data_IF_377470028713
#
_entry.id   IF_377470028713
#
_cell.length_a   1.000
_cell.length_b   1.000
_cell.length_c   1.000
_cell.angle_alpha   90.00
_cell.angle_beta   90.00
_cell.angle_gamma   90.00
#
_symmetry.space_group_name_H-M   'P 1'
#
loop_
_entity.id
_entity.type
_entity.pdbx_description
1 polymer ?
#
# COMPACT_ATOMS: atom_id res chain seq x y z
N UNK A 1 -49.86 -61.22 -0.98
CA UNK A 1 -48.47 -61.66 -0.43
C UNK A 1 -47.64 -60.88 -1.45
N UNK A 2 -47.78 -59.26 -1.10
CA UNK A 2 -47.33 -57.86 -2.02
C UNK A 2 -46.43 -57.38 -1.27
N UNK A 3 -45.46 -56.84 -1.54
CA UNK A 3 -44.67 -55.34 -1.74
C UNK A 3 -43.66 -55.33 -0.24
N UNK A 4 -42.50 -55.91 -0.70
CA UNK A 4 -41.12 -55.63 0.22
C UNK A 4 -39.54 -55.50 -0.61
N UNK A 5 -39.77 -54.51 -1.83
CA UNK A 5 -38.68 -54.40 -2.72
C UNK A 5 -39.19 -53.04 -3.32
N UNK A 6 -38.92 -51.93 -2.26
CA UNK A 6 -38.43 -50.52 -3.13
C UNK A 6 -38.04 -49.70 -1.80
N UNK A 7 -37.43 -49.79 -1.14
CA UNK A 7 -36.57 -48.68 -0.07
C UNK A 7 -35.17 -48.63 -0.21
N UNK A 8 -34.22 -49.35 -1.71
CA UNK A 8 -32.93 -48.99 -1.44
C UNK A 8 -32.02 -49.02 -2.71
N UNK A 9 -32.83 -48.01 -3.48
CA UNK A 9 -32.08 -47.18 -4.62
C UNK A 9 -32.43 -45.27 -4.44
N UNK A 10 -33.06 -44.79 -3.22
CA UNK A 10 -33.49 -43.78 -3.21
C UNK A 10 -32.13 -43.25 -2.66
N UNK A 11 -30.95 -43.79 -1.82
CA UNK A 11 -30.26 -43.33 -0.84
C UNK A 11 -28.87 -43.26 -1.52
N UNK A 12 -28.86 -43.58 -2.59
CA UNK A 12 -27.11 -43.91 -3.60
C UNK A 12 -27.55 -42.93 -5.05
N UNK A 13 -29.03 -41.71 -5.08
CA UNK A 13 -29.05 -40.72 -5.73
C UNK A 13 -28.84 -39.51 -5.07
N UNK A 14 -28.70 -39.40 -3.70
CA UNK A 14 -28.70 -38.22 -3.08
C UNK A 14 -26.86 -38.21 -2.33
N UNK A 15 -26.52 -38.81 -2.37
CA UNK A 15 -24.97 -38.71 -2.72
C UNK A 15 -24.38 -38.31 -3.37
N UNK A 16 -24.18 -37.87 -4.76
CA UNK A 16 -23.88 -37.45 -6.29
C UNK A 16 -24.17 -36.36 -5.88
N UNK A 17 -25.31 -35.29 -5.25
CA UNK A 17 -25.35 -33.92 -5.08
C UNK A 17 -24.13 -33.45 -4.26
N UNK A 18 -23.22 -34.00 -4.33
CA UNK A 18 -21.97 -33.58 -3.17
C UNK A 18 -20.47 -33.58 -3.19
N UNK A 19 -20.16 -33.96 -5.08
CA UNK A 19 -18.99 -33.77 -5.38
C UNK A 19 -19.40 -33.25 -7.21
N UNK A 20 -20.10 -32.05 -6.87
CA UNK A 20 -19.60 -30.81 -7.19
C UNK A 20 -19.22 -29.43 -6.99
N UNK A 21 -18.29 -29.33 -6.15
CA UNK A 21 -17.59 -28.05 -5.94
C UNK A 21 -16.43 -27.96 -7.17
N UNK A 22 -16.95 -28.14 -8.11
CA UNK A 22 -16.17 -27.60 -9.43
C UNK A 22 -16.41 -26.58 -9.99
N UNK A 23 -16.15 -25.46 -9.30
CA UNK A 23 -16.20 -24.07 -10.01
C UNK A 23 -15.24 -23.23 -8.91
N UNK A 24 -13.65 -23.60 -8.82
CA UNK A 24 -13.18 -22.04 -8.06
C UNK A 24 -13.34 -21.21 -8.79
N UNK A 25 -14.36 -20.17 -8.13
CA UNK A 25 -14.34 -19.14 -8.94
C UNK A 25 -13.15 -18.35 -9.77
N UNK A 26 -13.00 -18.85 -11.19
CA UNK A 26 -11.93 -18.58 -12.02
C UNK A 26 -12.05 -16.77 -12.06
N UNK A 27 -11.29 -15.94 -11.21
CA UNK A 27 -11.41 -14.19 -11.51
C UNK A 27 -10.73 -14.16 -12.72
N UNK A 28 -11.01 -13.23 -13.45
CA UNK A 28 -10.29 -13.05 -15.08
C UNK A 28 -9.84 -11.23 -14.95
N UNK A 29 -8.75 -11.25 -15.74
CA UNK A 29 -8.32 -10.25 -15.92
C UNK A 29 -8.73 -10.05 -17.78
N UNK A 30 -9.47 -8.70 -17.99
CA UNK A 30 -9.23 -8.88 -19.59
C UNK A 30 -9.34 -7.68 -19.85
N UNK A 31 -8.99 -7.20 -21.19
CA UNK A 31 -8.71 -6.00 -21.04
C UNK A 31 -8.23 -6.38 -23.27
N UNK A 32 -7.89 -4.89 -23.34
CA UNK A 32 -8.18 -4.06 -24.79
C UNK A 32 -6.64 -3.18 -24.85
N UNK A 33 -5.33 -3.61 -25.09
CA UNK A 33 -4.59 -2.68 -25.77
C UNK A 33 -4.67 -2.45 -27.56
N UNK A 34 -4.79 -0.54 -27.40
CA UNK A 34 -4.38 -0.34 -28.75
C UNK A 34 -2.88 0.44 -28.50
N UNK A 35 -2.46 0.82 -30.31
CA UNK A 35 -1.08 1.08 -30.30
C UNK A 35 0.16 -0.14 -30.19
N UNK A 36 -0.27 -0.95 -30.05
CA UNK A 36 1.13 -2.23 -30.02
C UNK A 36 2.19 -1.91 -30.62
N UNK A 37 3.62 -2.27 -30.07
CA UNK A 37 4.20 -2.60 -31.47
C UNK A 37 3.99 -3.20 -32.25
N UNK A 38 4.30 -3.11 -33.46
CA UNK A 38 4.23 -4.49 -34.60
C UNK A 38 4.61 -5.58 -34.75
N UNK A 39 5.76 -5.67 -33.87
CA UNK A 39 6.99 -6.49 -34.21
C UNK A 39 7.56 -6.93 -32.78
N UNK A 40 6.48 -7.47 -31.85
CA UNK A 40 7.20 -7.83 -30.48
C UNK A 40 6.03 -8.14 -30.03
N UNK A 41 6.24 -9.38 -29.39
CA UNK A 41 5.76 -10.50 -28.85
C UNK A 41 5.32 -9.53 -27.34
N UNK A 42 4.36 -9.32 -26.59
CA UNK A 42 3.67 -8.61 -25.74
C UNK A 42 3.50 -9.49 -24.44
N UNK A 43 3.79 -9.74 -23.35
CA UNK A 43 3.19 -10.23 -21.90
C UNK A 43 2.51 -9.08 -21.60
N UNK A 44 1.10 -9.53 -20.68
CA UNK A 44 0.37 -8.95 -20.00
C UNK A 44 1.19 -9.82 -18.73
N UNK A 45 1.53 -9.34 -17.25
CA UNK A 45 1.75 -9.81 -16.10
C UNK A 45 1.15 -9.57 -15.04
N UNK A 46 0.29 -9.87 -14.28
CA UNK A 46 -0.01 -10.12 -12.74
C UNK A 46 0.98 -10.20 -11.48
N UNK A 47 0.95 -9.10 -10.64
CA UNK A 47 2.26 -9.58 -9.69
C UNK A 47 1.18 -8.90 -7.95
N UNK A 48 1.41 -10.00 -7.52
CA UNK A 48 1.68 -9.60 -6.14
C UNK A 48 2.77 -9.46 -4.65
N UNK A 49 2.19 -8.79 -4.08
CA UNK A 49 3.60 -8.16 -3.06
C UNK A 49 3.71 -8.70 -1.98
N UNK A 50 4.93 -9.27 -1.73
CA UNK A 50 5.74 -9.89 -0.57
C UNK A 50 6.47 -8.73 0.09
N UNK A 51 6.14 -7.82 1.00
CA UNK A 51 6.81 -7.04 1.14
C UNK A 51 7.31 -6.28 0.97
N UNK A 52 8.38 -5.78 -0.03
CA UNK A 52 8.55 -4.81 -1.26
C UNK A 52 9.04 -5.64 -2.29
N UNK A 53 9.09 -6.70 -2.22
CA UNK A 53 9.38 -7.36 -3.93
C UNK A 53 8.07 -8.15 -4.17
N UNK A 54 7.92 -7.79 -5.58
CA UNK A 54 7.04 -8.63 -6.71
C UNK A 54 7.19 -9.38 -7.06
N UNK A 55 6.40 -10.40 -7.19
CA UNK A 55 5.96 -12.22 -7.18
C UNK A 55 5.03 -12.05 -8.45
N UNK A 56 5.64 -12.68 -9.11
CA UNK A 56 5.05 -12.71 -10.71
C UNK A 56 3.95 -14.11 -10.31
N UNK A 57 2.39 -13.31 -10.15
CA UNK A 57 1.01 -14.64 -10.00
C UNK A 57 1.26 -15.30 -10.90
N UNK A 58 1.02 -14.91 -12.21
CA UNK A 58 0.81 -15.32 -13.61
C UNK A 58 0.81 -14.02 -14.90
N UNK A 59 0.54 -14.82 -16.04
CA UNK A 59 1.24 -14.02 -17.46
C UNK A 59 -0.04 -14.49 -18.36
N UNK A 60 -0.04 -13.88 -19.52
CA UNK A 60 -0.55 -14.13 -20.68
C UNK A 60 -0.34 -13.48 -21.75
N UNK A 61 0.24 -13.99 -22.85
CA UNK A 61 0.30 -13.36 -24.17
C UNK A 61 -0.29 -12.71 -24.81
N UNK A 62 -0.20 -11.21 -25.21
CA UNK A 62 -1.18 -10.09 -25.56
C UNK A 62 -1.47 -10.83 -27.08
N UNK A 63 -2.71 -10.94 -27.44
CA UNK A 63 -2.62 -11.10 -28.83
C UNK A 63 -2.50 -9.92 -29.61
N UNK A 64 -2.24 -10.34 -30.80
CA UNK A 64 -1.70 -9.11 -32.26
C UNK A 64 -2.63 -8.31 -32.37
N UNK A 65 -3.99 -8.50 -32.24
CA UNK A 65 -5.07 -7.34 -32.09
C UNK A 65 -5.11 -6.57 -30.91
N UNK A 66 -4.47 -6.78 -29.24
CA UNK A 66 -4.46 -6.18 -28.44
C UNK A 66 -5.23 -6.53 -27.06
N UNK A 67 -6.39 -8.08 -27.67
CA UNK A 67 -6.55 -8.29 -27.01
C UNK A 67 -6.05 -9.51 -25.73
N UNK A 68 -6.64 -9.34 -24.69
CA UNK A 68 -5.60 -10.59 -23.63
C UNK A 68 -7.14 -11.28 -22.53
N UNK A 69 -6.37 -12.29 -22.25
CA UNK A 69 -7.40 -12.62 -21.43
C UNK A 69 -6.66 -13.84 -19.84
N UNK A 70 -6.58 -13.16 -18.35
CA UNK A 70 -5.79 -13.63 -17.93
C UNK A 70 -7.25 -14.57 -16.98
N UNK A 71 -6.73 -15.93 -17.04
CA UNK A 71 -7.47 -16.66 -15.77
C UNK A 71 -6.58 -16.86 -14.19
N UNK A 72 -7.41 -16.79 -13.68
CA UNK A 72 -6.18 -16.74 -12.30
C UNK A 72 -7.71 -18.06 -11.55
N UNK A 73 -6.63 -19.01 -11.65
CA UNK A 73 -7.40 -20.25 -10.45
C UNK A 73 -7.32 -20.57 -9.19
N UNK A 74 -6.48 -19.55 -8.84
CA UNK A 74 -6.02 -19.35 -7.38
C UNK A 74 -7.15 -18.56 -6.49
N UNK A 75 -7.40 -18.73 -5.32
CA UNK A 75 -8.13 -17.49 -4.71
C UNK A 75 -7.06 -16.15 -3.92
N UNK A 76 -7.80 -15.34 -4.30
CA UNK A 76 -6.66 -13.66 -4.29
C UNK A 76 -6.91 -13.23 -3.29
N UNK A 77 -6.23 -12.29 -1.96
CA UNK A 77 -6.55 -11.99 -1.13
C UNK A 77 -6.73 -10.80 -1.42
N UNK A 78 -7.92 -10.02 -0.86
CA UNK A 78 -7.66 -8.56 -1.26
C UNK A 78 -6.80 -7.91 -0.79
N UNK A 79 -6.27 -6.93 -1.99
CA UNK A 79 -5.00 -6.57 -2.22
C UNK A 79 -4.65 -5.40 -2.89
N UNK A 80 -3.25 -4.71 -2.93
CA UNK A 80 -3.06 -3.92 -3.41
C UNK A 80 -2.12 -4.99 -4.91
N UNK A 81 -2.57 -5.29 -6.15
CA UNK A 81 -1.56 -5.55 -6.40
C UNK A 81 -1.20 -5.25 -7.96
N UNK A 82 -0.21 -5.41 -9.09
CA UNK A 82 0.32 -4.84 -10.17
C UNK A 82 0.17 -5.83 -11.35
N UNK A 83 0.05 -4.70 -12.61
CA UNK A 83 0.21 -5.07 -13.28
C UNK A 83 1.05 -4.43 -14.17
N UNK A 84 1.90 -5.41 -15.34
CA UNK A 84 2.89 -4.81 -16.41
C UNK A 84 2.30 -5.36 -17.76
N UNK A 85 3.10 -4.59 -18.54
CA UNK A 85 3.90 -4.92 -20.18
C UNK A 85 5.22 -5.18 -20.06
N UNK A 86 5.30 -7.33 -20.26
CA UNK A 86 6.87 -6.73 -21.08
C UNK A 86 7.76 -7.26 -19.39
N UNK A 87 7.11 -7.44 -18.20
CA UNK A 87 8.09 -6.78 -17.10
C UNK A 87 8.42 -5.25 -17.23
N UNK A 88 8.26 -4.69 -17.47
CA UNK A 88 7.98 -2.97 -17.62
C UNK A 88 6.60 -2.49 -17.45
N UNK A 89 6.80 -1.13 -17.21
CA UNK A 89 5.86 -0.03 -16.98
C UNK A 89 4.62 -0.86 -16.10
N UNK A 90 4.67 -0.49 -15.07
CA UNK A 90 3.72 -1.35 -14.21
C UNK A 90 2.89 -0.17 -13.34
N UNK A 91 1.25 -0.72 -13.30
CA UNK A 91 0.84 -0.11 -12.54
C UNK A 91 0.18 -0.61 -11.61
N UNK A 92 -0.29 0.21 -10.09
CA UNK A 92 -0.97 -0.75 -9.30
C UNK A 92 -2.87 -0.88 -9.63
N UNK A 93 -3.46 -2.08 -9.01
CA UNK A 93 -4.57 -2.06 -9.09
C UNK A 93 -5.02 -2.61 -7.83
N UNK A 94 -6.21 -3.09 -7.55
CA UNK A 94 -7.27 -3.23 -6.47
C UNK A 94 -7.89 -4.36 -6.68
N UNK A 95 -7.68 -5.82 -6.03
CA UNK A 95 -8.35 -6.91 -6.29
C UNK A 95 -9.25 -7.14 -4.43
N UNK A 96 -10.32 -7.45 -4.84
CA UNK A 96 -11.10 -7.82 -3.46
C UNK A 96 -11.36 -8.58 -3.72
N UNK A 97 -11.69 -9.66 -4.45
CA UNK A 97 -12.39 -11.47 -4.60
C UNK A 97 -13.72 -10.78 -4.84
N UNK A 98 -14.37 -9.91 -4.40
CA UNK A 98 -15.55 -9.25 -4.98
C UNK A 98 -16.36 -8.84 -6.16
N UNK A 99 -15.46 -8.74 -7.32
CA UNK A 99 -15.65 -8.48 -8.36
C UNK A 99 -15.10 -9.97 -9.14
N UNK A 100 -16.07 -10.60 -10.29
CA UNK A 100 -15.88 -11.81 -11.16
C UNK A 100 -14.79 -11.85 -11.64
N UNK A 101 -14.16 -10.09 -12.32
CA UNK A 101 -13.61 -9.41 -13.40
C UNK A 101 -13.33 -8.62 -13.46
N UNK A 102 -12.06 -7.91 -13.75
CA UNK A 102 -11.18 -6.44 -14.05
C UNK A 102 -10.86 -6.07 -15.65
N UNK A 103 -11.90 -5.56 -16.25
CA UNK A 103 -11.58 -4.95 -17.32
C UNK A 103 -10.35 -3.84 -17.31
N UNK A 104 -9.89 -3.88 -18.35
CA UNK A 104 -8.71 -3.00 -18.37
C UNK A 104 -8.65 -2.54 -19.83
N UNK A 105 -8.76 -1.18 -20.32
CA UNK A 105 -8.47 -0.46 -21.13
C UNK A 105 -7.22 0.71 -21.06
N UNK A 106 -6.30 0.36 -22.22
CA UNK A 106 -5.31 1.59 -22.38
C UNK A 106 -4.41 1.27 -23.94
N UNK A 107 -3.70 3.05 -24.35
CA UNK A 107 -3.25 2.81 -25.06
C UNK A 107 -2.17 2.06 -24.80
N UNK A 108 -1.10 1.78 -25.78
CA UNK A 108 0.13 1.59 -25.44
C UNK A 108 1.16 2.62 -24.91
N UNK A 109 0.99 3.83 -25.49
CA UNK A 109 1.48 5.09 -24.82
C UNK A 109 1.04 5.68 -24.17
N UNK A 110 -0.38 5.33 -23.37
CA UNK A 110 -1.23 5.48 -22.04
C UNK A 110 -0.18 4.72 -21.09
N UNK A 111 -0.05 3.41 -21.32
CA UNK A 111 0.72 2.69 -20.31
C UNK A 111 1.89 2.88 -19.73
N UNK A 112 2.79 3.54 -21.18
CA UNK A 112 4.28 3.87 -20.67
C UNK A 112 3.84 5.02 -19.46
N UNK A 113 3.21 5.40 -19.53
CA UNK A 113 3.13 7.15 -18.59
C UNK A 113 2.43 6.62 -17.33
N UNK A 114 2.52 5.16 -17.48
CA UNK A 114 2.09 4.75 -15.78
C UNK A 114 0.22 4.93 -15.89
N UNK A 115 -0.27 5.60 -16.92
CA UNK A 115 -2.11 5.84 -16.99
C UNK A 115 -2.72 4.48 -16.97
N UNK A 116 -3.38 3.87 -16.20
CA UNK A 116 -4.38 2.46 -16.27
C UNK A 116 -5.46 3.42 -16.67
N UNK A 117 -6.66 2.86 -16.78
CA UNK A 117 -8.30 3.30 -16.46
C UNK A 117 -8.59 1.63 -16.59
N UNK A 118 -8.59 1.24 -15.19
CA UNK A 118 -9.04 -0.24 -15.14
C UNK A 118 -10.74 0.33 -15.29
N UNK A 119 -11.30 -0.49 -16.05
CA UNK A 119 -12.71 -0.42 -16.28
C UNK A 119 -13.43 -1.42 -14.89
N UNK A 120 -14.82 -0.62 -14.54
CA UNK A 120 -15.47 -0.58 -13.69
C UNK A 120 -15.44 -1.08 -12.25
N UNK A 121 -14.15 -1.44 -11.78
CA UNK A 121 -14.11 -1.96 -10.59
C UNK A 121 -14.18 -0.29 -9.67
N UNK A 122 -15.12 -0.38 -8.59
CA UNK A 122 -15.37 0.75 -7.54
C UNK A 122 -13.97 1.20 -7.08
N UNK A 123 -13.17 -0.13 -6.41
CA UNK A 123 -11.66 -0.61 -5.99
C UNK A 123 -10.93 1.17 -6.42
N UNK A 124 -10.72 0.36 -7.89
CA UNK A 124 -9.83 0.56 -8.85
C UNK A 124 -9.90 2.34 -9.38
N UNK A 125 -11.43 2.42 -9.58
CA UNK A 125 -12.05 4.27 -9.35
C UNK A 125 -11.36 4.84 -8.17
N UNK A 126 -11.25 4.49 -7.06
CA UNK A 126 -11.38 5.43 -6.27
C UNK A 126 -9.78 5.51 -5.91
N UNK A 127 -8.82 4.09 -6.48
CA UNK A 127 -6.97 4.18 -6.66
C UNK A 127 -6.82 5.18 -7.34
N UNK A 128 -7.93 5.83 -8.09
CA UNK A 128 -7.53 6.70 -9.18
C UNK A 128 -7.62 8.26 -8.84
N UNK A 129 -9.10 8.38 -8.03
CA UNK A 129 -9.20 9.23 -7.57
C UNK A 129 -8.41 10.00 -6.17
N UNK A 130 -7.65 8.70 -5.70
CA UNK A 130 -6.53 8.92 -4.44
C UNK A 130 -5.56 9.52 -5.39
N UNK A 131 -4.97 8.58 -6.39
CA UNK A 131 -3.69 9.09 -7.20
C UNK A 131 -3.77 11.25 -7.84
N UNK A 132 -5.09 11.13 -8.01
CA UNK A 132 -5.08 12.70 -8.80
C UNK A 132 -4.67 13.35 -7.48
N UNK A 133 -5.27 13.21 -6.33
CA UNK A 133 -5.43 13.85 -4.79
C UNK A 133 -3.87 13.90 -4.85
N UNK A 134 -3.36 12.66 -4.36
CA UNK A 134 -1.89 12.36 -4.03
C UNK A 134 -0.82 13.55 -4.81
N UNK A 135 -1.34 13.62 -6.70
CA UNK A 135 -0.45 14.28 -7.44
C UNK A 135 -0.97 15.71 -7.58
N UNK A 136 -1.83 16.42 -7.01
CA UNK A 136 -2.09 17.79 -6.82
C UNK A 136 -1.61 18.14 -5.70
N UNK A 137 -1.27 17.53 -4.25
CA UNK A 137 -0.81 17.94 -3.32
C UNK A 137 1.07 17.93 -3.28
N UNK A 138 1.36 16.94 -4.16
CA UNK A 138 2.97 16.76 -4.39
C UNK A 138 3.39 18.12 -5.91
N UNK A 139 2.58 18.72 -6.57
CA UNK A 139 2.73 19.97 -7.61
C UNK A 139 2.85 20.46 -6.27
N UNK A 140 2.07 21.16 -5.50
CA UNK A 140 1.79 22.06 -4.40
C UNK A 140 3.38 21.89 -3.33
N UNK A 141 3.77 20.97 -2.75
CA UNK A 141 4.50 20.72 -2.09
C UNK A 141 5.54 21.25 -2.95
N UNK A 142 6.09 20.86 -3.67
CA UNK A 142 6.88 20.74 -4.77
C UNK A 142 7.83 22.17 -5.25
N UNK A 143 6.02 23.26 -5.45
CA UNK A 143 6.09 24.89 -5.31
C UNK A 143 6.96 25.22 -3.99
N UNK A 144 6.04 24.85 -3.03
CA UNK A 144 6.77 25.54 -1.57
C UNK A 144 8.29 25.03 -1.45
N UNK A 145 8.62 23.75 -1.56
CA UNK A 145 9.86 23.58 -1.82
C UNK A 145 10.69 24.07 -2.05
N UNK A 146 10.51 24.58 -3.79
CA UNK A 146 11.38 25.46 -4.90
C UNK A 146 11.32 26.75 -3.94
N UNK A 147 10.43 27.03 -3.22
CA UNK A 147 10.03 28.75 -2.40
C UNK A 147 11.49 28.95 -1.98
N UNK A 148 11.79 27.44 -0.76
CA UNK A 148 12.13 27.60 0.16
C UNK A 148 14.22 27.26 -0.42
N UNK A 149 13.96 26.94 -0.58
CA UNK A 149 15.51 26.21 -1.89
C UNK A 149 16.14 27.76 -2.52
N UNK A 150 15.38 28.24 -3.33
CA UNK A 150 15.40 29.74 -3.44
C UNK A 150 15.77 30.70 -2.46
N UNK A 151 15.89 30.60 -1.34
CA UNK A 151 16.05 31.80 -0.45
C UNK A 151 17.55 31.92 0.43
N UNK A 152 18.01 32.68 -0.26
CA UNK A 152 19.37 33.40 0.92
C UNK A 152 19.31 32.95 1.73
N UNK A 153 20.64 32.44 2.53
CA UNK A 153 20.27 32.73 4.17
C UNK A 153 21.04 34.26 4.41
N UNK A 154 21.54 34.61 3.91
CA UNK A 154 21.98 36.25 4.31
C UNK A 154 20.48 37.25 3.47
N UNK A 155 19.61 37.21 3.56
CA UNK A 155 18.53 38.03 3.42
C UNK A 155 18.06 38.28 4.72
N UNK A 156 17.92 39.73 5.14
CA UNK A 156 17.82 39.58 6.46
C UNK A 156 16.03 39.30 7.06
N UNK A 157 15.38 38.68 5.99
CA UNK A 157 14.13 38.34 6.30
C UNK A 157 13.84 36.71 6.26
N UNK A 158 15.35 36.31 6.04
CA UNK A 158 15.24 34.54 6.14
C UNK A 158 14.53 33.86 6.22
N UNK A 159 14.72 33.99 8.12
CA UNK A 159 13.80 33.18 9.06
C UNK A 159 11.97 33.65 9.12
N UNK A 160 11.76 34.57 8.91
CA UNK A 160 10.84 35.26 8.63
C UNK A 160 10.19 34.56 7.22
N UNK A 161 10.46 34.49 6.17
CA UNK A 161 10.27 34.10 4.38
C UNK A 161 10.01 32.56 4.39
N UNK A 162 11.02 31.81 5.17
CA UNK A 162 11.29 30.42 5.25
C UNK A 162 9.75 29.71 6.45
N UNK A 163 9.69 30.76 7.66
CA UNK A 163 8.41 29.81 8.36
C UNK A 163 7.38 30.12 7.74
N UNK A 164 7.02 31.34 7.07
CA UNK A 164 5.98 31.44 5.86
C UNK A 164 5.70 30.91 5.09
N UNK A 165 6.93 29.86 4.51
CA UNK A 165 6.43 28.70 3.59
C UNK A 165 6.20 27.14 4.30
N UNK A 166 7.05 27.26 5.90
CA UNK A 166 6.45 26.21 6.26
C UNK A 166 4.61 25.96 7.01
N UNK A 167 4.55 27.22 6.87
CA UNK A 167 2.99 27.69 7.13
C UNK A 167 2.29 27.21 6.26
N UNK A 168 2.53 27.61 4.46
CA UNK A 168 2.26 26.75 3.78
C UNK A 168 2.43 25.31 3.52
N UNK A 169 3.42 24.86 3.72
CA UNK A 169 3.27 23.71 3.42
C UNK A 169 2.19 22.75 4.54
N UNK A 170 2.27 23.22 5.69
CA UNK A 170 1.50 22.89 6.69
C UNK A 170 -0.09 23.00 6.40
N UNK A 171 -0.65 23.78 5.66
CA UNK A 171 -2.14 23.97 5.29
C UNK A 171 -2.27 23.27 3.97
N UNK A 172 -1.32 23.13 3.33
CA UNK A 172 -1.36 22.19 2.02
C UNK A 172 -1.68 20.49 2.87
N UNK A 173 -1.46 20.41 3.53
CA UNK A 173 -1.28 19.36 3.91
C UNK A 173 -2.33 18.72 4.54
N UNK A 174 -2.79 19.68 5.55
CA UNK A 174 -4.16 20.07 6.22
C UNK A 174 -5.22 20.05 5.16
N UNK A 175 -4.90 20.74 4.51
CA UNK A 175 -6.27 20.26 3.24
C UNK A 175 -6.58 19.09 2.57
N UNK A 176 -5.35 18.44 2.22
CA UNK A 176 -5.11 17.71 1.80
C UNK A 176 -5.74 15.86 2.59
N UNK A 177 -5.26 16.20 3.92
CA UNK A 177 -6.04 15.30 4.93
C UNK A 177 -7.36 15.43 4.99
N UNK A 178 -7.85 16.43 4.58
CA UNK A 178 -9.09 16.92 4.96
C UNK A 178 -10.12 16.09 3.71
N UNK A 179 -9.57 16.25 2.27
CA UNK A 179 -10.05 15.37 1.23
C UNK A 179 -9.63 14.32 0.90
N UNK A 180 -8.81 13.58 1.71
CA UNK A 180 -8.53 11.86 1.90
C UNK A 180 -9.75 11.79 2.76
N UNK A 181 -10.30 12.44 4.12
CA UNK A 181 -10.80 12.09 5.31
C UNK A 181 -12.26 12.18 4.76
N UNK A 182 -12.65 12.91 3.48
CA UNK A 182 -13.99 13.13 2.61
C UNK A 182 -14.11 11.85 1.74
N UNK A 183 -12.90 11.51 0.79
CA UNK A 183 -13.53 9.96 0.24
C UNK A 183 -13.31 8.91 0.94
N UNK A 184 -12.85 8.63 1.79
CA UNK A 184 -12.85 8.27 2.94
C UNK A 184 -14.44 7.98 3.79
N UNK A 185 -14.48 8.90 4.33
CA UNK A 185 -16.07 9.05 4.49
C UNK A 185 -17.36 8.73 3.29
N UNK A 186 -16.85 9.14 2.08
CA UNK A 186 -18.11 9.25 1.31
C UNK A 186 -18.11 7.43 0.50
N UNK A 187 -16.94 6.74 0.75
CA UNK A 187 -16.50 5.05 0.62
C UNK A 187 -16.25 4.41 1.36
N UNK A 188 -16.76 4.50 2.25
CA UNK A 188 -16.97 3.40 3.47
C UNK A 188 -16.94 2.21 3.13
N UNK A 189 -16.61 0.72 3.82
CA UNK A 189 -16.60 -0.59 3.39
C UNK A 189 -15.77 -1.07 2.27
N UNK A 190 -15.23 0.09 1.13
CA UNK A 190 -14.20 -0.67 0.56
C UNK A 190 -12.61 -0.49 1.22
N UNK A 191 -11.86 -1.42 0.44
CA UNK A 191 -10.64 -1.61 1.18
C UNK A 191 -9.48 -0.19 0.57
N UNK A 192 -10.07 0.42 -0.43
CA UNK A 192 -9.28 1.61 -0.49
C UNK A 192 -9.30 2.73 0.08
N UNK A 193 -11.05 3.27 0.84
CA UNK A 193 -10.93 4.19 1.63
C UNK A 193 -10.54 3.50 3.14
N UNK A 194 -10.62 2.12 3.70
CA UNK A 194 -9.90 1.74 4.95
C UNK A 194 -8.62 1.27 4.83
N UNK A 195 -8.26 0.66 4.23
CA UNK A 195 -6.67 0.29 4.29
C UNK A 195 -5.85 1.15 3.07
N UNK A 196 -6.16 1.75 2.36
CA UNK A 196 -4.83 2.45 1.63
C UNK A 196 -5.03 3.76 1.45
N UNK A 197 -6.59 4.54 1.93
CA UNK A 197 -6.37 5.53 2.27
C UNK A 197 -5.93 6.49 3.78
N UNK A 198 -5.33 5.70 4.35
CA UNK A 198 -5.08 5.97 6.03
C UNK A 198 -3.24 6.14 5.67
N UNK A 199 -2.55 5.08 4.69
CA UNK A 199 -1.51 5.29 4.53
C UNK A 199 -1.20 6.89 3.82
N UNK A 200 -1.94 7.45 3.39
CA UNK A 200 -1.62 8.74 2.34
C UNK A 200 -1.87 9.85 3.56
N UNK A 201 -2.51 10.00 4.50
CA UNK A 201 -2.77 11.31 5.35
C UNK A 201 -1.46 10.70 6.28
N UNK A 202 -0.89 12.18 6.89
CA UNK A 202 0.23 12.72 7.20
C UNK A 202 -0.01 13.41 8.15
N UNK A 203 -0.02 13.03 9.63
CA UNK A 203 -0.45 14.20 10.73
C UNK A 203 0.22 15.52 10.52
N UNK A 204 -0.38 16.55 10.75
CA UNK A 204 0.49 17.87 10.47
C UNK A 204 0.16 18.35 12.61
N UNK A 205 1.29 18.99 13.13
CA UNK A 205 1.19 19.61 14.07
C UNK A 205 0.19 20.91 14.42
N UNK A 206 -0.08 21.56 13.46
CA UNK A 206 -1.16 22.41 13.50
C UNK A 206 -2.59 21.92 13.68
N UNK A 207 -3.11 20.47 12.99
CA UNK A 207 -4.41 19.93 13.39
C UNK A 207 -4.16 19.19 15.34
N UNK A 208 -3.27 19.66 15.89
CA UNK A 208 -2.91 18.99 17.13
C UNK A 208 -2.59 20.47 18.05
N UNK A 209 -3.59 21.70 18.65
CA UNK A 209 -2.88 22.40 19.45
C UNK A 209 -2.31 22.50 21.02
N UNK A 210 -3.15 21.08 21.36
CA UNK A 210 -2.68 21.43 22.63
C UNK A 210 -1.53 20.08 22.77
N UNK A 211 -0.54 19.97 21.63
CA UNK A 211 0.26 19.09 21.04
C UNK A 211 1.29 20.10 20.95
N UNK A 212 1.07 21.35 20.45
CA UNK A 212 2.00 22.43 19.75
C UNK A 212 3.41 22.48 20.62
N UNK A 213 2.82 23.01 22.15
CA UNK A 213 4.03 23.01 23.15
C UNK A 213 4.87 22.23 23.76
N UNK A 214 4.38 20.88 23.23
CA UNK A 214 5.24 18.87 23.14
C UNK A 214 6.55 19.31 22.58
N UNK A 215 6.60 20.13 20.99
CA UNK A 215 7.32 19.40 19.81
C UNK A 215 7.57 20.74 19.43
N UNK A 216 9.07 20.90 19.68
CA UNK A 216 9.61 22.28 19.05
C UNK A 216 9.97 22.34 17.60
N UNK A 217 9.37 21.36 16.75
CA UNK A 217 9.28 21.02 15.06
C UNK A 217 8.33 19.68 15.06
N UNK A 218 7.68 20.06 13.35
CA UNK A 218 7.38 18.79 12.75
C UNK A 218 7.96 17.96 12.57
N UNK A 219 9.21 17.61 12.49
CA UNK A 219 10.06 16.53 12.60
C UNK A 219 9.97 15.79 13.94
N UNK A 220 9.92 16.64 15.14
CA UNK A 220 9.77 15.70 16.55
C UNK A 220 8.59 15.14 16.24
N UNK A 221 7.45 16.14 16.27
CA UNK A 221 6.14 15.77 16.27
C UNK A 221 6.17 14.34 15.65
N UNK A 222 6.10 14.54 14.53
CA UNK A 222 6.60 12.96 13.60
C UNK A 222 7.12 11.94 13.85
N UNK A 223 8.20 12.36 14.57
CA UNK A 223 8.87 11.34 15.25
C UNK A 223 7.93 10.24 16.48
N UNK A 224 7.06 11.09 17.20
CA UNK A 224 5.97 9.99 17.74
C UNK A 224 4.58 9.66 17.02
N UNK A 225 4.15 10.68 16.15
CA UNK A 225 2.92 10.67 15.64
C UNK A 225 2.74 9.63 13.77
N UNK A 226 3.81 9.96 13.21
CA UNK A 226 3.58 9.46 12.35
C UNK A 226 2.76 8.39 11.67
N UNK A 227 2.58 7.02 12.85
CA UNK A 227 1.61 6.52 12.24
C UNK A 227 0.08 6.64 12.86
N UNK A 228 -0.04 7.79 13.07
CA UNK A 228 -1.15 8.00 14.34
C UNK A 228 -3.19 7.49 13.63
N UNK A 229 -2.56 7.37 11.89
CA UNK A 229 -3.46 7.14 11.11
C UNK A 229 -4.00 5.74 11.21
N UNK A 230 -2.42 4.92 11.42
CA UNK A 230 -2.29 3.23 10.82
C UNK A 230 -2.54 2.85 12.04
N UNK A 231 -3.81 1.67 11.79
CA UNK A 231 -4.15 0.72 12.93
C UNK A 231 -3.31 -0.88 12.92
N UNK A 232 -2.84 -1.19 13.40
CA UNK A 232 -2.01 -2.19 13.65
C UNK A 232 -2.78 -3.63 13.61
N UNK A 233 -3.61 -3.27 14.47
CA UNK A 233 -4.55 -4.41 14.89
C UNK A 233 -5.24 -5.05 12.99
N UNK A 234 -5.48 -4.29 12.10
CA UNK A 234 -5.97 -4.35 10.79
C UNK A 234 -4.75 -5.48 9.99
N UNK A 235 -4.67 -6.57 9.73
CA UNK A 235 -3.81 -7.31 9.13
C UNK A 235 -3.82 -6.82 8.06
N UNK A 236 -4.80 -6.71 6.57
CA UNK A 236 -5.05 -5.90 5.78
C UNK A 236 -3.78 -4.60 5.31
N UNK A 237 -3.66 -3.83 6.49
CA UNK A 237 -3.00 -2.95 6.08
C UNK A 237 -1.44 -3.11 6.31
N UNK A 238 -1.26 -4.41 7.74
CA UNK A 238 0.24 -4.58 7.86
C UNK A 238 0.87 -5.62 6.56
N UNK A 239 -0.19 -6.37 6.00
CA UNK A 239 0.29 -6.71 4.54
C UNK A 239 0.17 -6.15 3.45
N UNK A 240 0.38 -4.66 3.47
CA UNK A 240 -0.42 -3.78 2.27
C UNK A 240 1.12 -3.10 2.05
N UNK A 241 1.91 -3.25 0.86
CA UNK A 241 2.86 -2.79 0.37
C UNK A 241 3.50 -1.29 0.93
N UNK A 242 2.48 -1.09 1.07
CA UNK A 242 2.23 0.24 1.57
C UNK A 242 2.81 0.72 3.00
N UNK A 243 2.42 -0.53 4.11
CA UNK A 243 2.68 -0.45 5.31
C UNK A 243 4.64 -0.45 5.41
N UNK A 244 5.47 -1.62 4.35
CA UNK A 244 6.93 -1.49 4.19
C UNK A 244 7.21 0.10 3.73
N UNK A 245 6.62 0.37 2.83
CA UNK A 245 6.69 2.09 2.42
C UNK A 245 6.82 3.12 3.70
N UNK A 246 5.73 2.92 4.65
CA UNK A 246 5.88 3.75 5.64
C UNK A 246 6.69 3.75 6.65
N UNK A 247 7.09 2.29 7.88
CA UNK A 247 8.00 1.69 8.20
C UNK A 247 9.38 2.19 7.67
N UNK A 248 9.95 2.19 6.11
CA UNK A 248 11.04 2.56 6.04
C UNK A 248 11.41 4.24 5.81
N UNK A 249 10.55 4.89 5.18
CA UNK A 249 10.24 6.49 5.30
C UNK A 249 10.17 6.74 7.13
N UNK A 250 9.51 6.06 7.80
CA UNK A 250 9.58 6.69 8.83
C UNK A 250 11.24 6.54 9.47
N UNK A 251 12.18 5.15 9.59
CA UNK A 251 13.58 5.32 9.92
C UNK A 251 14.12 6.62 9.30
N UNK A 252 13.65 6.53 8.04
CA UNK A 252 14.58 7.51 6.62
C UNK A 252 14.14 9.32 7.14
N UNK A 253 13.19 9.55 7.48
CA UNK A 253 12.93 10.90 7.62
C UNK A 253 12.88 11.26 8.96
N UNK A 254 12.19 10.37 10.05
CA UNK A 254 11.39 10.99 11.29
C UNK A 254 12.14 10.34 12.56
N UNK A 255 13.05 9.32 12.41
CA UNK A 255 14.01 9.01 13.22
C UNK A 255 15.52 9.52 13.55
N UNK A 256 15.97 9.62 14.43
CA UNK A 256 17.62 10.24 14.76
C UNK A 256 18.61 9.20 14.18
N UNK A 257 19.22 9.37 13.63
CA UNK A 257 20.24 8.48 12.62
C UNK A 257 21.66 7.79 13.33
N UNK A 258 21.16 7.72 14.61
CA UNK A 258 22.52 6.79 15.83
C UNK A 258 20.94 5.64 16.38
N UNK A 259 22.40 4.88 16.86
CA UNK A 259 21.89 3.67 17.23
C UNK A 259 20.74 3.67 18.53
N UNK A 260 20.96 4.99 19.40
CA UNK A 260 19.76 5.17 20.49
C UNK A 260 18.65 5.81 19.70
N UNK A 261 18.65 6.75 18.56
CA UNK A 261 17.56 6.57 18.00
C UNK A 261 16.78 5.71 16.93
N UNK A 262 17.49 4.84 16.26
CA UNK A 262 17.05 4.07 15.66
C UNK A 262 16.27 2.72 17.01
N UNK A 263 16.93 2.69 18.04
CA UNK A 263 16.40 1.38 19.27
C UNK A 263 15.03 2.42 19.28
N UNK A 264 14.77 3.61 19.69
CA UNK A 264 13.91 4.42 20.32
C UNK A 264 13.04 4.07 19.21
N UNK A 265 13.02 4.51 17.74
CA UNK A 265 12.02 4.18 16.76
C UNK A 265 11.14 2.74 16.61
N UNK A 266 11.98 1.81 16.87
CA UNK A 266 11.97 0.13 16.79
C UNK A 266 11.26 0.27 17.82
N UNK A 267 11.40 0.40 19.17
CA UNK A 267 10.50 0.28 20.58
C UNK A 267 9.49 0.77 20.04
N UNK A 268 9.09 2.03 19.87
CA UNK A 268 7.83 2.82 19.51
C UNK A 268 6.88 1.87 18.34
N UNK A 269 7.67 1.21 17.34
CA UNK A 269 6.86 0.56 16.29
C UNK A 269 6.17 -0.70 17.04
N UNK A 270 7.32 -1.26 17.87
CA UNK A 270 7.13 -2.54 18.90
C UNK A 270 6.06 -2.28 19.69
N UNK A 271 5.55 -1.00 20.47
CA UNK A 271 4.87 -0.56 21.25
C UNK A 271 3.68 -0.90 20.22
N UNK A 272 3.33 0.21 19.02
CA UNK A 272 2.33 -0.04 18.15
C UNK A 272 1.71 -1.22 18.17
N UNK A 273 2.49 -2.43 17.70
CA UNK A 273 2.46 -3.67 17.01
C UNK A 273 2.19 -4.82 18.10
N UNK A 274 2.09 -4.39 19.36
CA UNK A 274 2.15 -4.94 20.67
C UNK A 274 1.10 -6.06 20.99
N UNK A 275 -0.57 -5.70 20.20
CA UNK A 275 -1.28 -6.31 20.42
C UNK A 275 -1.52 -7.47 19.26
N UNK A 276 -0.85 -7.51 18.07
CA UNK A 276 -1.03 -7.88 17.13
C UNK A 276 0.47 -8.32 16.39
N UNK A 277 0.79 -9.71 16.87
CA UNK A 277 2.20 -10.69 16.54
C UNK A 277 2.42 -10.62 15.11
N UNK A 278 1.37 -10.45 13.85
CA UNK A 278 1.77 -9.97 12.46
C UNK A 278 2.04 -9.14 12.41
N UNK A 279 1.72 -8.01 12.89
CA UNK A 279 2.30 -6.20 13.20
C UNK A 279 3.60 -6.58 13.74
N UNK A 280 3.44 -7.18 14.52
CA UNK A 280 5.08 -7.24 15.17
C UNK A 280 6.01 -7.95 14.59
N UNK A 281 5.50 -8.93 13.93
CA UNK A 281 6.64 -9.91 12.96
C UNK A 281 6.96 -8.91 11.88
N UNK A 282 5.73 -7.63 11.13
CA UNK A 282 6.38 -7.37 10.22
C UNK A 282 6.85 -6.20 10.36
N UNK A 283 6.77 -5.09 11.55
CA UNK A 283 7.93 -4.51 11.88
C UNK A 283 9.22 -4.83 12.02
N UNK A 284 9.76 -6.39 12.82
CA UNK A 284 10.88 -6.60 12.78
C UNK A 284 11.26 -7.11 11.17
N UNK A 285 10.48 -7.56 10.72
CA UNK A 285 11.18 -7.93 9.37
C UNK A 285 11.70 -6.92 8.29
N UNK A 286 10.59 -5.84 8.24
CA UNK A 286 10.69 -4.39 7.59
C UNK A 286 12.07 -3.46 8.24
N UNK A 287 11.96 -3.84 9.70
CA UNK A 287 13.57 -3.15 10.31
C UNK A 287 14.96 -3.83 9.82
N UNK A 288 14.88 -5.38 10.13
CA UNK A 288 15.92 -5.93 9.63
C UNK A 288 16.35 -5.32 8.24
N UNK A 289 15.05 -5.57 7.48
CA UNK A 289 15.37 -5.25 6.12
C UNK A 289 16.09 -3.99 5.87
N UNK A 290 15.25 -2.95 6.47
CA UNK A 290 15.77 -1.30 6.31
C UNK A 290 17.87 -1.33 7.02
N UNK A 291 17.81 -1.87 8.11
CA UNK A 291 19.15 -1.87 8.55
C UNK A 291 20.05 -2.59 7.53
N UNK A 292 20.10 -3.78 7.14
CA UNK A 292 20.50 -4.37 6.49
C UNK A 292 20.66 -4.15 5.35
N UNK A 293 20.33 -3.14 4.48
CA UNK A 293 20.20 -2.70 3.34
C UNK A 293 20.51 -1.23 3.31
N UNK A 294 21.10 -0.48 4.27
CA UNK A 294 21.26 0.73 4.54
C UNK A 294 22.64 0.59 4.95
N UNK A 295 23.70 1.72 4.85
CA UNK A 295 25.20 1.84 5.51
C UNK A 295 24.84 2.03 7.08
N UNK A 296 23.73 1.22 7.52
CA UNK A 296 23.67 0.73 9.27
C UNK A 296 23.40 -0.47 9.59
N UNK A 297 24.17 -1.75 8.68
CA UNK A 297 23.97 -2.98 9.13
C UNK A 297 24.45 -3.09 10.21
N UNK A 298 25.37 -2.66 10.58
CA UNK A 298 25.97 -3.09 11.80
C UNK A 298 24.99 -2.68 13.14
N UNK A 299 24.36 -1.82 12.95
CA UNK A 299 23.49 -1.71 14.06
C UNK A 299 22.18 -2.45 14.25
N UNK A 300 21.61 -3.20 13.39
CA UNK A 300 20.91 -4.17 13.75
C UNK A 300 20.99 -5.50 14.78
N UNK A 301 22.36 -5.63 14.77
CA UNK A 301 23.15 -6.96 15.64
C UNK A 301 22.65 -6.11 16.69
N UNK A 302 23.39 -5.09 17.28
CA UNK A 302 23.54 -4.01 18.12
C UNK A 302 22.43 -3.45 19.17
N UNK A 303 20.81 -3.41 18.04
CA UNK A 303 19.53 -3.10 18.51
C UNK A 303 19.28 -4.18 18.71
N UNK A 304 19.61 -5.55 18.20
CA UNK A 304 18.62 -6.70 18.18
C UNK A 304 19.25 -7.31 20.18
N UNK A 305 20.34 -7.36 20.25
CA UNK A 305 21.40 -7.47 21.41
C UNK A 305 20.68 -6.70 22.44
N UNK A 306 20.14 -5.58 22.54
CA UNK A 306 19.55 -4.53 23.22
C UNK A 306 17.86 -5.17 23.79
N UNK A 307 17.41 -5.35 22.30
CA UNK A 307 15.93 -5.59 22.77
C UNK A 307 15.66 -7.12 23.21
N UNK A 308 16.92 -8.20 23.11
CA UNK A 308 16.33 -9.24 23.92
C UNK A 308 16.87 -9.31 25.24
N UNK A 309 18.10 -8.54 25.91
CA UNK A 309 18.47 -8.13 27.09
C UNK A 309 16.99 -7.63 27.87
N UNK A 310 16.00 -7.02 27.08
CA UNK A 310 15.00 -6.77 27.86
C UNK A 310 14.03 -7.17 27.49
N UNK A 311 13.83 -8.83 27.23
CA UNK A 311 12.78 -9.88 27.28
C UNK A 311 11.84 -9.41 26.28
N UNK A 312 11.99 -8.94 25.39
CA UNK A 312 11.16 -8.85 24.21
C UNK A 312 11.56 -10.10 23.52
N UNK A 313 10.89 -10.64 22.76
CA UNK A 313 10.80 -12.07 22.52
C UNK A 313 10.47 -11.52 20.90
N UNK A 314 11.72 -11.78 20.22
CA UNK A 314 11.87 -11.76 18.61
C UNK A 314 12.11 -13.11 18.19
N UNK A 315 12.02 -13.64 17.45
CA UNK A 315 11.94 -14.66 16.69
C UNK A 315 13.66 -14.59 15.97
N UNK A 316 14.40 -15.37 15.98
CA UNK A 316 15.88 -15.37 15.10
C UNK A 316 15.63 -15.23 13.95
#
# INVERSE_FOLDING_TARGET
MYSLRFIILIVFLSLQHCLAKELSDIFKIEGQFTELPINKDIYFYLYSYNGNQREVLDSVKVLKSGAFTLKIEKELEPGIYEVSLNNALFASIILTGKEESLQLEASYMQWQTGYIQPGSSKENELLKLLRELVAHRNSQLNRVRQNIEALYTTDPFYNTKRNSFLEEEQKVLSIYNVQINRLKGFYRDTYTAEVICPFYIEPVLSDFPELAEKFDNEKAFLNRHYFFYIDFTDNRKIQSPLFYEKVHRYFEQYTHPTLLGYKSGLEYLLSLSSENENARNAVLEISKSYFENTDQSDLWSKIYEKLSEQHISISK
#
